data_IF_707678305542
#
_entry.id   IF_707678305542
#
_cell.length_a   1.000
_cell.length_b   1.000
_cell.length_c   1.000
_cell.angle_alpha   90.00
_cell.angle_beta   90.00
_cell.angle_gamma   90.00
#
_symmetry.space_group_name_H-M   'P 1'
#
loop_
_entity.id
_entity.type
_entity.pdbx_description
1 polymer ?
#
# COMPACT_ATOMS: atom_id res chain seq x y z
N UNK A 1 25.19 22.86 -1.91
CA UNK A 1 23.44 23.82 -1.78
C UNK A 1 22.53 22.65 -3.26
N UNK A 2 23.00 22.48 -4.40
CA UNK A 2 22.46 21.81 -4.99
C UNK A 2 21.92 20.67 -5.05
N UNK A 3 22.58 19.83 -4.80
CA UNK A 3 22.69 18.24 -3.82
C UNK A 3 21.37 18.11 -3.15
N UNK A 4 21.85 18.78 -1.70
CA UNK A 4 20.61 18.82 -0.64
C UNK A 4 19.22 19.20 -1.48
N UNK A 5 19.02 20.22 -2.08
CA UNK A 5 18.16 20.43 -2.73
C UNK A 5 17.40 19.42 -3.38
N UNK A 6 18.09 18.82 -4.68
CA UNK A 6 17.54 17.92 -5.01
C UNK A 6 17.25 16.30 -4.88
N UNK A 7 17.57 16.45 -3.26
CA UNK A 7 17.58 14.93 -2.44
C UNK A 7 16.02 15.69 -1.64
N UNK A 8 16.00 16.69 -1.11
CA UNK A 8 14.44 17.04 -0.71
C UNK A 8 13.48 17.10 -1.84
N UNK A 9 13.82 17.73 -2.82
CA UNK A 9 12.64 17.20 -3.86
C UNK A 9 12.09 15.94 -4.20
N UNK A 10 13.18 15.67 -4.22
CA UNK A 10 12.67 13.63 -4.45
C UNK A 10 12.29 12.82 -3.10
N UNK A 11 12.45 13.54 -1.79
CA UNK A 11 12.09 13.18 -0.87
C UNK A 11 10.55 13.93 -0.91
N UNK A 12 10.20 15.26 -1.13
CA UNK A 12 8.78 15.64 -1.41
C UNK A 12 7.91 14.74 -2.08
N UNK A 13 8.71 14.30 -3.26
CA UNK A 13 8.46 13.82 -4.60
C UNK A 13 6.91 12.77 -4.17
N UNK A 14 8.39 11.43 -3.56
CA UNK A 14 8.31 10.27 -3.51
C UNK A 14 6.70 9.83 -1.81
N UNK A 15 7.10 11.47 -1.02
CA UNK A 15 6.20 11.24 -0.03
C UNK A 15 4.55 12.33 -0.18
N UNK A 16 4.46 12.38 -1.37
CA UNK A 16 3.19 13.48 -1.64
C UNK A 16 1.80 12.56 -1.34
N UNK A 17 1.92 11.66 -1.40
CA UNK A 17 0.78 10.69 -1.30
C UNK A 17 0.66 9.99 -0.09
N UNK A 18 1.55 10.09 1.01
CA UNK A 18 1.46 8.95 1.89
C UNK A 18 0.82 9.57 3.10
N UNK A 19 -0.43 10.86 2.76
CA UNK A 19 -1.39 11.30 3.92
C UNK A 19 -2.36 10.85 3.40
N UNK A 20 -2.58 10.11 2.38
CA UNK A 20 -3.86 9.35 1.64
C UNK A 20 -4.71 8.74 2.65
N UNK A 21 -4.54 7.85 3.15
CA UNK A 21 -4.60 7.36 4.27
C UNK A 21 -5.46 7.61 5.49
N UNK A 22 -4.57 7.90 6.23
CA UNK A 22 -4.83 9.58 7.68
C UNK A 22 -5.70 10.09 6.87
N UNK A 23 -6.06 10.66 5.29
CA UNK A 23 -7.41 11.54 5.38
C UNK A 23 -8.61 10.77 5.05
N UNK A 24 -8.54 9.49 4.63
CA UNK A 24 -9.84 8.39 4.51
C UNK A 24 -10.10 8.14 6.21
N UNK A 25 -9.44 7.88 7.16
CA UNK A 25 -9.55 7.34 8.29
C UNK A 25 -9.39 5.80 8.02
N UNK A 26 -8.50 5.22 7.72
CA UNK A 26 -8.04 3.82 7.68
C UNK A 26 -6.67 3.71 7.94
N UNK A 27 -6.90 2.74 8.83
CA UNK A 27 -5.91 1.88 9.64
C UNK A 27 -4.62 1.81 8.50
N UNK A 28 -3.20 2.43 8.61
CA UNK A 28 -1.84 1.73 7.55
C UNK A 28 -1.04 1.91 8.41
N UNK A 29 0.09 1.39 7.78
CA UNK A 29 1.52 1.24 8.22
C UNK A 29 2.04 1.98 7.47
N UNK A 30 3.24 3.29 8.28
CA UNK A 30 4.09 3.89 7.62
C UNK A 30 4.71 3.48 7.25
N UNK A 31 4.43 3.88 5.89
CA UNK A 31 5.25 3.66 4.32
C UNK A 31 6.61 4.22 4.39
N UNK A 32 8.28 3.56 3.64
CA UNK A 32 9.33 3.80 3.51
C UNK A 32 9.27 4.84 2.44
N UNK A 33 10.05 6.05 2.44
CA UNK A 33 10.18 6.27 1.33
C UNK A 33 10.46 5.11 -0.25
N UNK A 34 10.07 5.96 -1.46
CA UNK A 34 10.08 5.35 -2.68
C UNK A 34 9.58 3.82 -2.61
N UNK A 35 9.68 2.69 -1.26
CA UNK A 35 9.53 1.69 -1.73
C UNK A 35 7.84 1.43 -1.07
N UNK A 36 7.60 2.02 -0.32
CA UNK A 36 6.35 2.08 0.39
C UNK A 36 6.48 1.31 1.54
N UNK A 37 5.28 0.40 1.73
CA UNK A 37 5.36 -0.97 2.82
C UNK A 37 5.68 -2.59 2.25
N UNK A 38 5.92 -2.23 0.60
CA UNK A 38 6.40 -3.68 0.04
C UNK A 38 8.03 -3.57 -0.50
N UNK A 39 8.79 -2.97 0.21
CA UNK A 39 10.25 -2.64 0.26
C UNK A 39 10.78 -4.19 -0.04
N UNK A 40 10.39 -4.94 0.90
CA UNK A 40 11.18 -6.31 1.08
C UNK A 40 10.54 -7.33 -0.41
N UNK A 41 9.52 -6.88 -0.81
CA UNK A 41 9.12 -7.49 -1.63
C UNK A 41 9.90 -6.71 -3.18
N UNK A 42 9.78 -5.91 -3.07
CA UNK A 42 10.67 -4.75 -4.33
C UNK A 42 11.59 -5.16 -4.27
N UNK A 43 12.75 -5.39 -3.08
CA UNK A 43 14.00 -5.55 -3.37
C UNK A 43 14.47 -7.65 -3.42
N UNK A 44 12.98 -7.97 -3.58
CA UNK A 44 13.12 -9.84 -3.94
C UNK A 44 13.58 -10.47 -2.67
N UNK A 45 13.32 -9.77 -1.43
CA UNK A 45 13.59 -10.36 -0.36
C UNK A 45 12.28 -11.60 0.20
N UNK A 46 11.43 -10.77 0.36
CA UNK A 46 10.21 -12.11 0.57
C UNK A 46 9.36 -12.20 -0.87
N UNK A 47 8.47 -13.30 -1.27
CA UNK A 47 7.36 -13.23 -1.86
C UNK A 47 6.24 -12.31 -1.34
N UNK A 48 5.64 -11.79 -2.14
CA UNK A 48 4.07 -10.49 -1.75
C UNK A 48 3.21 -10.70 -0.58
N UNK A 49 2.90 -12.37 -0.89
CA UNK A 49 2.13 -12.87 0.43
C UNK A 49 2.57 -13.07 1.69
N UNK A 50 3.96 -13.12 1.80
CA UNK A 50 4.44 -12.78 3.09
C UNK A 50 4.28 -11.34 3.57
N UNK A 51 4.95 -10.70 2.64
CA UNK A 51 4.89 -9.17 3.15
C UNK A 51 3.02 -8.89 3.34
N UNK A 52 2.12 -9.19 2.89
CA UNK A 52 0.57 -8.83 2.93
C UNK A 52 0.60 -9.53 4.46
N UNK A 53 0.42 -10.95 4.43
CA UNK A 53 0.85 -11.84 5.61
C UNK A 53 1.14 -10.71 7.11
N UNK A 54 2.44 -10.57 7.25
CA UNK A 54 2.63 -9.91 7.85
C UNK A 54 2.43 -8.46 8.46
N UNK A 55 1.52 -7.75 7.17
CA UNK A 55 0.95 -6.80 7.14
C UNK A 55 -0.63 -7.07 8.02
N UNK A 56 -1.36 -7.77 7.43
CA UNK A 56 -2.59 -8.41 8.15
C UNK A 56 -2.05 -8.76 9.94
N UNK A 57 -1.16 -9.04 9.94
CA UNK A 57 -0.77 -9.99 11.69
C UNK A 57 -0.93 -8.42 12.25
N UNK A 58 -0.18 -7.12 12.02
CA UNK A 58 0.02 -6.27 12.92
C UNK A 58 -1.47 -5.38 13.07
N UNK A 59 -3.01 -5.91 12.24
CA UNK A 59 -3.99 -5.33 12.32
C UNK A 59 -5.32 -6.49 12.36
N UNK A 60 -4.97 -7.47 13.03
CA UNK A 60 -5.80 -8.77 13.25
C UNK A 60 -7.11 -8.46 13.07
N UNK A 61 -7.61 -6.67 13.65
CA UNK A 61 -9.27 -7.25 13.51
C UNK A 61 -9.76 -5.77 12.87
N UNK A 62 -8.98 -5.00 11.97
CA UNK A 62 -9.09 -4.70 10.82
C UNK A 62 -9.62 -5.39 9.21
N UNK A 63 -10.79 -4.77 9.20
CA UNK A 63 -11.17 -5.21 8.26
C UNK A 63 -10.71 -4.75 6.48
N UNK A 64 -9.95 -3.75 6.53
CA UNK A 64 -9.88 -2.75 5.56
C UNK A 64 -8.22 -2.56 6.21
N UNK A 65 -6.77 -2.37 5.68
CA UNK A 65 -5.81 -1.83 6.12
C UNK A 65 -5.39 -1.30 4.75
N UNK A 66 -4.52 0.03 4.95
CA UNK A 66 -4.26 1.21 3.56
C UNK A 66 -2.84 0.37 3.99
N UNK A 67 -1.97 0.71 2.66
CA UNK A 67 -0.55 0.11 2.37
C UNK A 67 0.00 1.32 1.38
N UNK A 68 0.94 1.41 0.97
CA UNK A 68 1.89 1.81 -0.49
C UNK A 68 2.33 0.59 -1.15
N UNK A 69 1.97 0.72 -2.21
CA UNK A 69 3.08 0.13 -3.16
C UNK A 69 3.71 1.06 -3.61
N UNK A 70 5.40 0.93 -3.69
CA UNK A 70 6.19 1.83 -3.56
C UNK A 70 5.27 3.72 -3.29
N UNK A 71 5.35 4.02 -3.96
CA UNK A 71 4.27 5.77 -3.77
C UNK A 71 2.72 5.51 -3.90
N UNK A 72 2.32 4.52 -4.69
CA UNK A 72 0.85 4.29 -4.64
C UNK A 72 0.33 3.61 -3.60
N UNK A 73 -0.83 4.46 -3.20
CA UNK A 73 -2.21 3.68 -1.90
C UNK A 73 -2.49 2.96 -2.82
N UNK A 74 -2.38 1.90 -1.68
CA UNK A 74 -2.87 0.69 -2.14
C UNK A 74 -3.86 -0.07 -0.55
N UNK A 75 -5.10 -0.88 -1.21
CA UNK A 75 -5.94 -1.49 -0.08
C UNK A 75 -5.34 -3.10 -0.12
N UNK A 76 -5.60 -3.49 1.36
CA UNK A 76 -5.16 -4.69 1.64
C UNK A 76 -6.80 -4.90 2.34
N UNK A 77 -7.97 -6.00 1.74
CA UNK A 77 -9.08 -6.05 2.41
C UNK A 77 -8.76 -7.71 3.19
N UNK A 78 -9.54 -7.70 4.02
CA UNK A 78 -9.13 -8.83 4.89
C UNK A 78 -10.55 -9.05 5.32
N UNK A 79 -11.71 -8.88 5.04
CA UNK A 79 -13.38 -9.34 5.54
C UNK A 79 -13.20 -9.83 4.68
N UNK A 80 -13.79 -11.45 4.69
CA UNK A 80 -14.54 -12.50 3.62
C UNK A 80 -15.43 -12.00 2.72
N UNK A 81 -16.55 -11.20 3.90
CA UNK A 81 -17.51 -10.29 2.84
C UNK A 81 -17.39 -9.59 1.54
N UNK A 82 -16.33 -8.66 1.98
CA UNK A 82 -15.50 -7.66 1.51
C UNK A 82 -14.75 -8.29 0.21
N UNK A 83 -13.84 -8.98 0.51
CA UNK A 83 -13.35 -10.01 -0.62
C UNK A 83 -14.21 -10.47 -1.59
N UNK A 84 -15.62 -11.38 -1.22
CA UNK A 84 -16.45 -11.93 -2.41
C UNK A 84 -16.98 -10.89 -2.73
N UNK A 85 -17.14 -9.40 -2.34
CA UNK A 85 -17.55 -8.23 -2.87
C UNK A 85 -17.28 -7.87 -3.94
N UNK A 86 -15.62 -7.45 -3.96
CA UNK A 86 -14.74 -6.96 -4.76
C UNK A 86 -14.29 -7.89 -5.79
N UNK A 87 -14.47 -9.02 -5.75
CA UNK A 87 -14.05 -10.57 -6.52
C UNK A 87 -15.19 -10.96 -7.62
N UNK A 88 -16.33 -10.64 -6.98
CA UNK A 88 -17.74 -11.09 -7.53
C UNK A 88 -18.81 -10.18 -7.61
N UNK A 89 -19.62 -9.89 -7.12
CA UNK A 89 -20.51 -8.96 -7.05
C UNK A 89 -20.45 -7.22 -8.27
N UNK A 90 -18.74 -6.83 -7.37
CA UNK A 90 -18.37 -5.27 -8.03
C UNK A 90 -17.23 -5.68 -9.10
N UNK A 91 -16.70 -6.85 -9.36
CA UNK A 91 -15.50 -7.01 -10.13
C UNK A 91 -15.21 -6.21 -11.32
N UNK A 92 -16.70 -5.80 -11.61
CA UNK A 92 -16.42 -4.65 -13.05
C UNK A 92 -15.72 -3.61 -12.73
N UNK A 93 -15.79 -2.92 -11.27
CA UNK A 93 -15.21 -1.90 -11.22
C UNK A 93 -13.64 -2.15 -10.26
N UNK A 94 -13.92 -3.46 -10.27
CA UNK A 94 -12.47 -3.68 -9.36
C UNK A 94 -11.50 -4.92 -10.34
N UNK A 95 -11.37 -4.83 -11.56
CA UNK A 95 -11.22 -5.51 -13.03
C UNK A 95 -9.32 -5.54 -13.35
N UNK A 96 -8.95 -4.20 -12.71
CA UNK A 96 -7.80 -3.51 -13.23
C UNK A 96 -6.61 -4.57 -12.95
N UNK A 97 -5.76 -5.47 -13.41
CA UNK A 97 -4.78 -5.69 -13.29
C UNK A 97 -3.46 -4.44 -13.11
N UNK A 98 -2.78 -4.87 -12.08
CA UNK A 98 -1.84 -3.73 -12.20
C UNK A 98 -0.31 -4.37 -13.18
N UNK A 99 -0.55 -5.78 -13.92
CA UNK A 99 0.07 -5.85 -14.89
C UNK A 99 -0.66 -5.75 -16.10
N UNK A 100 -1.05 -4.14 -16.53
CA UNK A 100 -1.31 -4.46 -17.89
C UNK A 100 -0.86 -2.43 -18.17
#
# INVERSE_FOLDING_TARGET
IVLPLIFYAFYLLTTRKFQYWEKKKVPYIKPVPIFGNFAEYILQKKFIGEVVKEICQKFPNEPLIGAYYGTEPTLIVQDPDLIKLVMTKDFYFFNGREVS
#
